data_IF_708719449564
#
_entry.id   IF_708719449564
#
_cell.length_a   1.000
_cell.length_b   1.000
_cell.length_c   1.000
_cell.angle_alpha   90.00
_cell.angle_beta   90.00
_cell.angle_gamma   90.00
#
_symmetry.space_group_name_H-M   'P 1'
#
loop_
_entity.id
_entity.type
_entity.pdbx_description
1 polymer ?
#
# COMPACT_ATOMS: atom_id res chain seq x y z
N UNK A 1 49.29 36.09 13.61
CA UNK A 1 48.11 35.96 12.85
C UNK A 1 46.69 35.96 13.32
N UNK A 2 46.61 36.86 13.81
CA UNK A 2 45.52 37.18 14.53
C UNK A 2 44.18 38.63 13.78
N UNK A 3 43.83 39.13 12.73
CA UNK A 3 43.54 40.43 12.80
C UNK A 3 43.10 40.47 11.44
N UNK A 4 41.47 39.14 10.91
CA UNK A 4 40.72 39.16 10.39
C UNK A 4 39.40 38.87 10.43
N UNK A 5 38.90 39.12 11.23
CA UNK A 5 37.52 38.78 11.16
C UNK A 5 36.51 39.39 12.35
N UNK A 6 36.72 40.45 11.60
CA UNK A 6 35.50 41.87 12.45
C UNK A 6 35.18 42.54 11.37
N UNK A 7 34.89 42.40 10.01
CA UNK A 7 34.57 43.02 9.05
C UNK A 7 32.44 41.95 8.49
N UNK A 8 31.76 42.14 9.03
CA UNK A 8 30.38 41.79 8.73
C UNK A 8 29.50 41.68 9.63
N UNK A 9 29.69 42.77 10.54
CA UNK A 9 28.00 43.07 11.16
C UNK A 9 27.84 44.40 10.74
N UNK A 10 27.48 44.96 10.01
CA UNK A 10 26.96 46.35 9.68
C UNK A 10 25.98 46.21 8.18
N UNK A 11 24.86 45.06 8.13
CA UNK A 11 24.14 45.82 7.14
C UNK A 11 22.58 45.00 7.58
N UNK A 12 21.91 44.93 8.60
CA UNK A 12 20.99 44.20 8.44
C UNK A 12 19.94 45.50 8.91
N UNK A 13 19.66 46.77 8.11
CA UNK A 13 18.19 47.69 8.34
C UNK A 13 17.14 46.93 7.69
N UNK A 14 16.20 46.58 9.11
CA UNK A 14 14.64 46.11 8.49
C UNK A 14 14.56 47.53 7.69
N UNK A 15 13.33 46.74 6.29
CA UNK A 15 12.30 47.97 6.20
C UNK A 15 11.08 47.92 7.00
N UNK A 16 10.29 49.08 7.95
CA UNK A 16 9.04 48.75 8.41
C UNK A 16 7.89 48.96 7.13
N UNK A 17 6.78 48.81 7.65
CA UNK A 17 5.49 49.15 6.53
C UNK A 17 5.24 48.85 5.21
N UNK A 18 4.86 47.49 5.22
CA UNK A 18 3.84 47.25 3.96
C UNK A 18 2.67 46.11 4.21
N UNK A 19 2.48 45.44 5.32
CA UNK A 19 1.97 44.00 5.44
C UNK A 19 0.41 43.53 5.68
N UNK A 20 -0.37 45.42 5.09
CA UNK A 20 -1.92 44.94 5.08
C UNK A 20 -3.00 44.65 3.80
N UNK A 21 -1.55 45.33 2.64
CA UNK A 21 -2.54 44.50 1.39
C UNK A 21 -2.38 43.31 1.13
N UNK A 22 -1.28 42.98 1.48
CA UNK A 22 -0.46 41.30 0.66
C UNK A 22 -1.27 39.99 1.17
N UNK A 23 -2.11 40.51 2.78
CA UNK A 23 -2.69 39.48 3.45
C UNK A 23 -4.60 39.60 2.75
N UNK A 24 -4.82 40.18 2.05
CA UNK A 24 -6.14 40.44 2.18
C UNK A 24 -6.21 39.82 0.54
N UNK A 25 -5.32 39.88 -0.11
CA UNK A 25 -5.16 39.43 -1.43
C UNK A 25 -4.80 37.82 -1.30
N UNK A 26 -4.26 37.41 -0.50
CA UNK A 26 -3.85 35.93 -0.16
C UNK A 26 -5.52 35.22 0.18
N UNK A 27 -6.18 36.10 1.15
CA UNK A 27 -6.85 35.15 1.76
C UNK A 27 -8.28 35.60 0.72
N UNK A 28 -7.95 36.06 -0.13
CA UNK A 28 -9.56 35.98 -1.25
C UNK A 28 -9.09 35.05 -1.91
N UNK A 29 -7.69 34.90 -2.68
CA UNK A 29 -7.28 33.43 -3.34
C UNK A 29 -7.67 32.31 -2.30
N UNK A 30 -7.17 32.01 -1.36
CA UNK A 30 -7.42 30.86 -0.48
C UNK A 30 -9.00 30.67 -0.55
N UNK A 31 -10.02 31.62 -0.67
CA UNK A 31 -11.17 31.32 -0.15
C UNK A 31 -12.10 31.19 -1.31
N UNK A 32 -11.37 31.54 -2.30
CA UNK A 32 -11.86 31.16 -4.48
C UNK A 32 -11.19 29.22 -4.64
N UNK A 33 -10.10 28.77 -4.11
CA UNK A 33 -9.88 27.76 -3.94
C UNK A 33 -11.00 26.60 -3.00
N UNK A 34 -11.44 27.14 -1.89
CA UNK A 34 -11.95 26.01 -0.98
C UNK A 34 -13.09 25.88 -1.86
N UNK A 35 -13.84 26.73 -2.78
CA UNK A 35 -15.00 26.81 -2.96
C UNK A 35 -15.05 26.03 -4.54
N UNK A 36 -14.38 25.77 -4.94
CA UNK A 36 -13.94 24.86 -6.20
C UNK A 36 -13.27 23.92 -5.65
N UNK A 37 -13.19 23.29 -4.67
CA UNK A 37 -12.98 21.91 -4.30
C UNK A 37 -13.73 21.45 -3.07
N UNK A 38 -15.03 21.67 -3.35
CA UNK A 38 -15.72 20.32 -2.58
C UNK A 38 -16.21 19.25 -3.00
N UNK A 39 -16.22 18.28 -2.70
CA UNK A 39 -16.89 16.74 -3.06
C UNK A 39 -18.24 16.93 -2.71
N UNK A 40 -19.07 15.81 -2.90
CA UNK A 40 -20.48 15.53 -2.49
C UNK A 40 -20.09 14.58 -1.57
N UNK A 41 -21.33 14.87 -0.10
CA UNK A 41 -20.53 13.69 0.93
C UNK A 41 -20.75 11.79 0.54
N UNK A 42 -20.11 11.43 1.13
CA UNK A 42 -20.36 9.92 0.94
C UNK A 42 -21.09 9.49 2.21
N UNK A 43 -21.67 8.11 1.41
CA UNK A 43 -22.60 7.24 2.54
C UNK A 43 -21.87 6.62 2.65
N UNK A 44 -21.78 6.02 4.32
CA UNK A 44 -21.39 4.84 5.42
C UNK A 44 -19.91 3.82 4.35
N UNK A 45 -19.84 3.09 5.05
CA UNK A 45 -18.52 2.87 6.38
C UNK A 45 -17.64 3.04 6.50
N UNK A 46 -16.80 3.97 6.56
CA UNK A 46 -15.24 3.75 7.03
C UNK A 46 -14.98 4.83 8.09
N UNK A 47 -15.52 5.03 8.98
CA UNK A 47 -15.53 5.84 10.02
C UNK A 47 -14.82 5.22 11.09
N UNK A 48 -14.38 4.20 10.81
CA UNK A 48 -13.71 3.53 12.07
C UNK A 48 -12.34 3.55 12.33
N UNK A 49 -11.79 3.58 10.63
CA UNK A 49 -10.16 3.26 10.27
C UNK A 49 -10.09 4.76 10.56
N UNK A 50 -10.45 6.01 9.85
CA UNK A 50 -9.86 7.40 9.69
C UNK A 50 -10.17 7.97 11.73
N UNK A 51 -10.80 7.53 12.31
CA UNK A 51 -10.57 7.93 13.60
C UNK A 51 -9.72 7.35 14.39
N UNK A 52 -8.87 5.99 14.21
CA UNK A 52 -8.51 5.08 14.68
C UNK A 52 -6.55 5.62 14.73
N UNK A 53 -6.41 6.55 13.08
CA UNK A 53 -5.30 7.33 13.05
C UNK A 53 -5.27 8.42 13.38
N UNK A 54 -6.11 8.88 13.61
CA UNK A 54 -6.79 10.14 14.08
C UNK A 54 -6.15 10.19 15.68
N UNK A 55 -6.79 9.30 16.37
CA UNK A 55 -6.04 8.71 17.82
C UNK A 55 -4.73 8.75 18.23
N UNK A 56 -4.22 8.07 17.26
CA UNK A 56 -2.78 7.77 16.75
C UNK A 56 -1.74 8.88 16.91
N UNK A 57 -2.09 9.74 15.88
CA UNK A 57 -1.66 11.27 15.62
C UNK A 57 -1.47 11.76 16.73
N UNK A 58 -2.75 11.77 17.65
CA UNK A 58 -2.91 12.91 18.74
C UNK A 58 -1.98 12.28 20.29
N UNK A 59 -2.46 10.78 20.24
CA UNK A 59 -1.65 10.40 21.09
C UNK A 59 0.43 10.38 20.74
N UNK A 60 0.56 10.35 19.55
CA UNK A 60 2.06 10.55 19.43
C UNK A 60 2.41 12.45 19.11
N UNK A 61 1.17 13.15 19.19
CA UNK A 61 1.76 14.61 19.28
C UNK A 61 1.47 14.51 20.64
N UNK A 62 0.52 14.14 21.50
CA UNK A 62 0.64 14.55 23.07
C UNK A 62 1.80 13.95 23.70
N UNK A 63 2.78 12.98 23.24
CA UNK A 63 3.91 12.68 23.75
C UNK A 63 5.20 13.50 22.84
N UNK A 64 5.35 14.12 22.14
CA UNK A 64 5.96 15.34 21.74
C UNK A 64 5.88 16.38 22.45
N UNK A 65 4.85 16.79 22.59
CA UNK A 65 4.44 17.88 23.78
C UNK A 65 4.94 17.42 24.81
N UNK A 66 4.92 16.35 25.56
CA UNK A 66 5.36 16.20 27.00
C UNK A 66 6.96 15.92 26.84
N UNK A 67 7.54 15.68 25.68
CA UNK A 67 8.87 15.43 25.34
C UNK A 67 9.68 16.42 25.87
N UNK A 68 9.23 17.91 25.03
CA UNK A 68 9.49 19.21 24.92
C UNK A 68 9.06 19.59 25.97
N UNK A 69 8.27 19.74 26.95
CA UNK A 69 7.96 20.42 28.04
C UNK A 69 9.15 20.02 29.02
N UNK A 70 9.65 18.45 28.62
CA UNK A 70 10.70 18.70 29.68
C UNK A 70 12.04 18.75 29.24
N UNK A 71 12.33 18.69 28.08
CA UNK A 71 13.21 19.36 27.56
C UNK A 71 13.59 20.70 27.98
N UNK A 72 12.78 21.63 27.98
CA UNK A 72 12.25 22.56 28.22
C UNK A 72 12.64 22.92 29.65
N UNK A 73 12.11 22.11 30.50
CA UNK A 73 12.66 22.12 31.69
C UNK A 73 13.97 21.61 32.31
N UNK A 74 14.33 20.82 31.33
CA UNK A 74 16.02 20.52 31.39
C UNK A 74 16.53 21.56 31.36
N UNK A 75 16.64 22.22 30.29
CA UNK A 75 17.27 23.88 29.74
C UNK A 75 17.39 24.90 30.70
N UNK A 76 15.79 24.96 30.93
CA UNK A 76 15.89 26.09 32.22
C UNK A 76 16.69 25.83 33.19
N UNK A 77 16.73 24.33 33.44
CA UNK A 77 17.50 23.93 34.82
C UNK A 77 18.93 24.01 34.29
N UNK A 78 19.55 24.09 33.12
CA UNK A 78 21.15 23.75 32.97
C UNK A 78 21.45 25.77 32.97
N UNK A 79 20.30 26.19 32.03
CA UNK A 79 20.43 27.56 32.30
C UNK A 79 21.23 28.40 34.16
N UNK A 80 19.98 28.09 34.54
CA UNK A 80 19.86 28.29 36.24
C UNK A 80 21.58 27.92 37.03
N UNK A 81 21.80 26.44 36.18
CA UNK A 81 23.34 26.47 36.61
C UNK A 81 24.48 26.50 36.02
N UNK A 82 24.28 27.21 34.92
CA UNK A 82 25.40 27.83 34.58
C UNK A 82 25.29 29.44 35.28
N UNK A 83 24.07 30.04 35.14
CA UNK A 83 24.52 31.33 35.44
C UNK A 83 25.01 31.30 37.44
N UNK A 84 24.95 30.35 37.93
CA UNK A 84 25.55 30.02 39.14
C UNK A 84 26.90 29.59 39.15
N UNK A 85 27.35 28.91 38.02
CA UNK A 85 28.57 28.44 37.80
C UNK A 85 29.21 29.85 37.61
N UNK A 86 28.92 30.52 36.90
CA UNK A 86 29.44 32.03 36.06
C UNK A 86 29.21 32.84 37.58
N UNK A 87 28.50 32.90 38.75
CA UNK A 87 28.72 33.92 39.54
C UNK A 87 30.08 33.28 40.23
N UNK A 88 29.76 31.58 41.02
CA UNK A 88 31.02 31.29 41.29
C UNK A 88 32.55 31.10 41.06
N UNK A 89 32.66 31.68 39.66
CA UNK A 89 33.83 31.82 39.16
C UNK A 89 33.88 33.48 39.58
N UNK A 90 33.09 34.05 39.39
CA UNK A 90 33.36 35.52 39.56
C UNK A 90 33.72 35.58 41.09
N UNK A 91 33.10 35.18 42.09
CA UNK A 91 33.74 35.30 43.23
C UNK A 91 35.06 34.54 43.60
N UNK A 92 35.30 33.81 42.78
CA UNK A 92 36.39 32.80 42.99
C UNK A 92 37.94 33.79 42.52
N UNK A 93 37.19 35.04 41.21
CA UNK A 93 38.30 35.74 40.57
C UNK A 93 38.62 37.14 41.90
N UNK A 94 37.39 37.10 42.26
CA UNK A 94 37.90 38.60 43.59
C UNK A 94 38.42 37.66 44.57
N UNK A 95 37.94 36.51 44.82
CA UNK A 95 39.33 35.77 46.11
C UNK A 95 40.46 36.02 45.93
N UNK A 96 40.79 35.27 44.41
CA UNK A 96 42.39 35.47 44.18
C UNK A 96 43.15 36.67 44.17
N UNK A 97 42.01 37.59 43.66
CA UNK A 97 42.54 39.08 43.63
C UNK A 97 42.82 39.74 45.28
N UNK A 98 42.05 39.17 46.35
CA UNK A 98 42.25 39.79 47.69
C UNK A 98 43.28 39.51 48.38
N UNK A 99 43.65 37.46 47.80
CA UNK A 99 44.58 37.13 48.33
C UNK A 99 46.18 37.21 47.70
N UNK A 100 45.96 37.88 46.71
CA UNK A 100 47.02 38.72 46.05
C UNK A 100 47.61 39.72 46.56
N UNK A 101 46.37 40.19 46.99
CA UNK A 101 46.71 41.90 47.83
C UNK A 101 47.35 41.50 49.15
N UNK A 102 46.72 40.59 49.77
CA UNK A 102 47.19 39.99 51.27
C UNK A 102 48.81 39.68 51.61
N UNK A 103 48.91 39.06 49.85
CA UNK A 103 50.83 38.27 50.22
C UNK A 103 51.25 39.63 49.99
N UNK A 104 50.83 40.96 49.27
CA UNK A 104 51.89 42.19 48.72
C UNK A 104 51.67 42.77 50.36
N UNK A 105 50.56 42.44 50.81
CA UNK A 105 50.89 43.18 52.52
C UNK A 105 51.54 42.40 53.44
N UNK A 106 51.57 40.96 53.30
CA UNK A 106 52.38 40.20 54.51
C UNK A 106 54.21 40.25 53.63
N UNK A 107 54.24 40.31 52.82
CA UNK A 107 55.43 40.58 51.63
C UNK A 107 56.56 42.14 52.76
N UNK A 108 55.69 43.03 52.50
CA UNK A 108 56.19 44.24 53.16
C UNK A 108 55.62 44.35 54.69
N UNK A 109 55.13 43.55 55.52
CA UNK A 109 55.32 43.49 56.68
C UNK A 109 56.81 42.70 57.12
N UNK A 110 56.90 41.48 56.39
CA UNK A 110 58.23 40.86 56.88
C UNK A 110 59.24 41.38 56.34
N UNK A 111 59.57 42.22 55.09
CA UNK A 111 60.89 43.08 54.89
C UNK A 111 61.09 44.19 55.83
N UNK A 112 59.60 45.19 56.78
CA UNK A 112 59.90 45.84 58.17
C UNK A 112 60.12 44.96 58.96
N UNK A 113 59.79 43.81 59.56
CA UNK A 113 60.30 43.06 60.43
C UNK A 113 62.26 43.00 60.54
N UNK A 114 62.27 42.53 59.20
CA UNK A 114 63.65 41.91 59.36
C UNK A 114 64.61 43.60 59.33
N UNK A 115 64.30 44.24 59.02
CA UNK A 115 64.79 45.81 58.93
C UNK A 115 64.86 46.20 60.53
N UNK A 116 63.95 46.09 61.48
CA UNK A 116 63.74 46.05 62.93
C UNK A 116 65.11 45.19 63.49
N UNK A 117 64.97 44.00 63.34
CA UNK A 117 65.59 43.34 63.63
C UNK A 117 66.86 43.25 63.61
N UNK A 118 67.48 44.05 62.10
CA UNK A 118 68.71 44.06 62.34
C UNK A 118 68.87 45.41 62.70
N UNK A 119 67.96 46.64 62.82
CA UNK A 119 68.40 47.76 64.09
C UNK A 119 69.04 46.92 65.47
N UNK A 120 68.24 46.17 65.73
CA UNK A 120 68.06 45.27 67.39
C UNK A 120 69.62 44.69 67.40
N UNK A 121 69.98 44.04 66.43
CA UNK A 121 71.28 43.48 66.64
C UNK A 121 72.58 44.31 66.31
N UNK A 122 72.44 45.81 65.71
CA UNK A 122 73.78 46.43 66.28
C UNK A 122 73.38 47.53 67.68
N UNK A 123 72.24 47.29 68.23
CA UNK A 123 72.38 47.87 69.22
C UNK A 123 72.86 46.71 70.44
N UNK A 124 72.85 45.42 70.48
CA UNK A 124 73.52 44.46 71.15
C UNK A 124 74.41 44.31 71.49
N UNK A 125 75.51 44.57 70.40
CA UNK A 125 77.10 44.71 70.55
C UNK A 125 77.90 45.56 71.33
N UNK A 126 77.09 46.51 72.42
CA UNK A 126 77.36 47.41 73.18
C UNK A 126 77.03 47.65 74.72
N UNK A 127 76.99 46.62 75.26
CA UNK A 127 77.31 46.56 77.08
C UNK A 127 77.15 44.83 76.93
N UNK A 128 78.47 44.88 77.97
CA UNK A 128 78.23 44.00 78.76
C UNK A 128 80.08 43.77 79.42
N UNK A 129 80.45 44.28 80.73
CA UNK A 129 81.46 44.01 81.80
C UNK A 129 80.72 44.57 82.82
N UNK A 130 81.67 43.78 83.95
CA UNK A 130 81.29 44.27 85.36
C UNK A 130 80.66 43.51 86.54
N UNK A 131 81.82 42.32 87.01
CA UNK A 131 82.14 41.79 88.23
C UNK A 131 81.07 42.23 89.54
N UNK A 132 80.61 41.19 90.15
CA UNK A 132 80.57 41.37 92.05
C UNK A 132 80.45 39.61 92.24
N UNK A 133 81.74 39.43 92.59
CA UNK A 133 81.40 37.68 93.18
C UNK A 133 80.56 37.42 94.24
N UNK A 134 79.88 38.22 95.04
CA UNK A 134 79.29 37.90 96.16
C UNK A 134 77.96 37.91 95.93
N UNK A 135 77.63 39.05 95.53
CA UNK A 135 75.86 39.13 94.71
C UNK A 135 75.93 38.68 93.74
N UNK A 136 77.00 38.32 92.83
CA UNK A 136 76.70 37.59 91.46
C UNK A 136 77.04 36.42 91.96
N UNK A 137 76.89 35.52 92.78
CA UNK A 137 76.91 34.45 93.18
C UNK A 137 74.78 33.77 93.07
N UNK A 138 74.16 34.36 94.10
CA UNK A 138 72.43 35.09 94.25
C UNK A 138 72.20 34.97 92.89
N UNK A 139 73.21 36.05 92.39
CA UNK A 139 72.41 36.80 90.64
C UNK A 139 72.95 35.55 89.59
N UNK A 140 73.81 34.57 89.38
CA UNK A 140 73.84 33.55 88.92
C UNK A 140 73.47 32.60 89.19
N UNK A 141 73.03 31.94 90.33
CA UNK A 141 71.78 31.06 90.92
C UNK A 141 70.69 31.58 90.34
N UNK A 142 70.31 32.72 90.15
CA UNK A 142 68.92 33.32 89.94
C UNK A 142 68.62 33.34 88.35
N UNK A 143 70.14 33.60 87.16
CA UNK A 143 70.11 33.40 86.23
C UNK A 143 70.17 32.11 85.68
N UNK A 144 70.37 31.50 86.55
CA UNK A 144 70.83 29.88 86.37
C UNK A 144 69.27 29.49 86.35
N UNK A 145 68.53 29.59 87.80
CA UNK A 145 67.05 29.50 87.25
C UNK A 145 66.04 30.08 86.56
N UNK A 146 65.96 31.06 86.16
CA UNK A 146 65.50 31.48 84.79
C UNK A 146 65.83 31.01 83.85
N UNK A 147 67.13 30.76 83.49
CA UNK A 147 67.54 29.88 82.34
C UNK A 147 66.80 28.17 82.30
N UNK A 148 66.69 27.80 83.61
CA UNK A 148 65.95 26.16 83.67
C UNK A 148 64.58 26.56 83.25
N UNK A 149 63.64 27.51 83.99
CA UNK A 149 62.82 27.68 83.58
C UNK A 149 62.49 28.28 82.32
N UNK A 150 63.00 29.14 81.72
CA UNK A 150 62.84 28.80 79.93
C UNK A 150 63.31 27.52 79.44
N UNK A 151 64.22 27.15 79.85
CA UNK A 151 63.84 25.42 78.91
C UNK A 151 63.67 24.83 78.94
N UNK A 152 62.74 24.92 80.31
CA UNK A 152 61.68 24.16 81.01
C UNK A 152 60.40 24.42 79.97
N UNK A 153 60.02 25.83 79.69
CA UNK A 153 59.01 26.25 78.93
C UNK A 153 59.52 25.99 77.33
N UNK A 154 60.57 25.68 76.93
CA UNK A 154 60.72 25.91 75.18
C UNK A 154 60.60 24.49 75.07
N UNK A 155 61.23 23.17 76.48
CA UNK A 155 61.01 21.82 75.97
C UNK A 155 59.36 21.99 76.09
N UNK A 156 58.19 21.95 76.80
CA UNK A 156 57.45 22.10 76.60
C UNK A 156 56.42 22.51 75.48
N UNK A 157 57.40 24.07 75.01
CA UNK A 157 56.87 24.22 73.54
C UNK A 157 57.26 23.46 72.28
N UNK A 158 58.01 22.78 72.10
CA UNK A 158 58.90 21.84 71.21
C UNK A 158 58.06 20.30 71.05
N UNK A 159 57.62 19.93 72.53
CA UNK A 159 56.98 18.89 72.46
C UNK A 159 55.10 19.43 72.15
N UNK A 160 54.55 20.28 72.40
CA UNK A 160 53.45 21.02 72.01
C UNK A 160 53.82 20.76 70.26
N UNK A 161 54.59 21.45 69.56
CA UNK A 161 54.60 21.36 68.30
C UNK A 161 54.94 20.01 67.54
N UNK A 162 55.70 19.21 68.13
CA UNK A 162 55.86 17.73 67.68
C UNK A 162 54.52 17.46 67.84
N UNK A 163 53.68 17.81 68.58
CA UNK A 163 52.47 16.46 68.46
C UNK A 163 51.68 17.40 67.75
N UNK A 164 51.72 18.22 67.01
CA UNK A 164 50.75 19.11 66.33
C UNK A 164 51.27 18.77 64.83
N UNK A 165 52.84 18.24 64.54
CA UNK A 165 53.61 18.15 63.59
C UNK A 165 53.13 16.59 62.75
N UNK A 166 52.69 15.21 64.03
CA UNK A 166 52.27 14.53 63.81
C UNK A 166 50.83 14.41 63.72
N UNK A 167 49.58 15.16 64.15
CA UNK A 167 48.51 15.08 63.80
C UNK A 167 48.57 15.77 62.31
N UNK A 168 49.23 16.64 62.12
CA UNK A 168 49.52 17.27 60.64
C UNK A 168 49.80 16.43 59.61
N UNK A 169 50.49 15.43 59.86
CA UNK A 169 51.61 14.34 59.11
C UNK A 169 50.28 13.51 58.79
N UNK A 170 49.38 13.12 59.91
CA UNK A 170 48.61 11.88 59.78
C UNK A 170 47.40 12.60 59.12
N UNK A 171 47.09 13.76 59.04
CA UNK A 171 45.68 14.32 58.39
C UNK A 171 46.29 14.18 56.97
N UNK A 172 47.73 15.27 56.26
CA UNK A 172 48.45 14.99 55.02
C UNK A 172 48.34 13.25 54.58
N UNK A 173 48.51 12.31 55.49
CA UNK A 173 48.28 11.07 54.82
C UNK A 173 46.70 10.77 54.63
N UNK A 174 45.53 10.89 55.35
CA UNK A 174 44.59 10.58 55.50
C UNK A 174 43.86 11.13 53.96
N UNK A 175 44.75 12.56 54.01
CA UNK A 175 44.23 13.34 52.81
C UNK A 175 44.76 12.89 51.28
N UNK A 176 46.14 12.33 51.40
CA UNK A 176 46.46 11.43 50.51
C UNK A 176 45.41 10.38 49.99
N UNK A 177 45.38 9.43 50.65
CA UNK A 177 44.68 8.29 50.72
C UNK A 177 43.39 8.87 50.02
N UNK A 178 42.36 9.46 50.27
CA UNK A 178 41.40 9.99 50.29
C UNK A 178 41.22 10.58 48.37
N UNK A 179 41.99 11.37 48.01
CA UNK A 179 42.42 11.69 46.61
C UNK A 179 43.41 10.74 46.33
N UNK A 180 43.90 9.27 46.54
CA UNK A 180 43.65 8.44 45.43
C UNK A 180 42.43 7.62 44.99
N UNK A 181 41.38 7.65 46.10
CA UNK A 181 40.49 6.83 46.09
C UNK A 181 39.40 7.80 45.00
N UNK A 182 39.52 8.98 45.17
CA UNK A 182 38.77 10.19 44.16
C UNK A 182 39.11 9.72 42.81
N UNK A 183 40.81 9.69 42.72
CA UNK A 183 41.37 9.54 41.36
C UNK A 183 40.98 8.17 40.69
N UNK A 184 41.23 7.03 41.38
CA UNK A 184 40.15 5.76 41.23
C UNK A 184 38.89 5.90 40.56
N UNK A 185 38.09 6.39 41.39
CA UNK A 185 37.00 6.74 41.08
C UNK A 185 36.22 7.49 39.43
N UNK A 186 37.22 8.43 39.67
CA UNK A 186 37.42 9.16 38.42
C UNK A 186 37.96 8.49 36.66
N UNK A 187 38.92 7.61 37.51
CA UNK A 187 39.45 6.56 36.19
C UNK A 187 38.10 5.58 35.65
N UNK A 188 37.15 5.01 36.95
CA UNK A 188 36.50 4.23 36.85
C UNK A 188 35.04 5.23 35.89
N UNK A 189 34.56 6.06 36.67
CA UNK A 189 33.62 7.18 35.91
C UNK A 189 34.24 7.38 34.25
N UNK A 190 35.28 7.78 34.28
CA UNK A 190 36.37 7.73 32.43
C UNK A 190 36.39 6.72 31.90
N UNK A 191 35.48 5.74 32.51
CA UNK A 191 36.14 4.48 31.59
C UNK A 191 34.69 3.91 31.33
N UNK A 192 33.69 3.94 32.31
CA UNK A 192 32.09 3.78 31.78
C UNK A 192 31.73 4.61 30.99
N UNK A 193 32.09 6.04 31.26
CA UNK A 193 31.69 6.99 30.17
C UNK A 193 32.38 6.90 28.29
N UNK A 194 33.36 6.61 28.67
CA UNK A 194 33.96 5.86 27.12
C UNK A 194 32.85 4.77 26.82
N UNK A 195 32.79 3.54 27.40
CA UNK A 195 31.85 2.48 27.13
C UNK A 195 30.87 3.08 26.60
N UNK A 196 29.98 4.13 27.42
CA UNK A 196 28.69 4.61 26.22
C UNK A 196 28.66 5.49 24.95
N UNK A 197 29.50 5.93 25.24
CA UNK A 197 30.26 6.98 24.22
C UNK A 197 30.25 6.20 22.77
N UNK A 198 30.73 4.56 22.97
CA UNK A 198 31.06 3.89 21.97
C UNK A 198 29.88 3.08 21.76
N UNK A 199 29.29 2.81 22.91
CA UNK A 199 27.99 1.88 22.33
C UNK A 199 27.02 3.01 21.62
N UNK A 200 27.25 4.16 21.48
CA UNK A 200 26.45 5.26 21.11
C UNK A 200 27.00 5.57 19.50
N UNK A 201 28.15 5.39 19.43
CA UNK A 201 28.79 5.23 18.14
C UNK A 201 28.10 4.04 16.86
N UNK A 202 28.07 3.18 17.68
CA UNK A 202 27.80 1.45 17.14
C UNK A 202 26.46 1.58 16.84
N UNK A 203 25.76 2.11 17.61
CA UNK A 203 24.29 1.99 17.51
C UNK A 203 24.00 2.91 16.17
N UNK A 204 24.85 4.02 16.70
CA UNK A 204 24.39 5.22 15.23
C UNK A 204 25.00 4.65 13.86
N UNK A 205 26.37 3.67 13.85
CA UNK A 205 26.38 3.05 12.77
C UNK A 205 25.27 2.20 12.19
N UNK A 206 24.57 1.33 13.16
CA UNK A 206 23.83 0.44 13.56
C UNK A 206 22.79 1.19 11.87
N UNK A 207 22.47 2.09 12.72
CA UNK A 207 21.26 2.60 12.28
C UNK A 207 21.30 3.41 11.01
N UNK A 208 22.51 3.81 11.02
CA UNK A 208 22.93 4.26 9.34
C UNK A 208 22.82 2.84 8.62
N UNK A 209 23.08 2.20 8.78
CA UNK A 209 23.35 0.89 7.44
C UNK A 209 21.54 0.33 7.50
N UNK A 210 21.15 0.27 8.55
CA UNK A 210 19.87 -0.08 8.35
C UNK A 210 18.81 1.04 7.69
N UNK A 211 19.19 2.15 7.45
CA UNK A 211 18.64 3.34 7.01
C UNK A 211 18.65 3.09 5.82
N UNK A 212 19.96 2.63 5.13
CA UNK A 212 20.87 2.63 3.58
C UNK A 212 19.68 1.64 3.05
N UNK A 213 19.88 0.37 3.78
CA UNK A 213 19.64 -1.08 3.18
C UNK A 213 17.87 -1.21 3.29
N UNK A 214 17.25 -0.28 3.90
CA UNK A 214 15.91 0.53 3.93
C UNK A 214 15.72 1.73 2.59
N UNK A 215 16.68 2.35 2.36
CA UNK A 215 16.44 2.71 1.13
C UNK A 215 16.96 2.38 -0.06
N UNK A 216 17.58 1.07 -0.01
CA UNK A 216 18.13 0.55 -1.16
C UNK A 216 16.76 -0.68 -1.28
N UNK A 217 16.50 -1.19 -0.26
CA UNK A 217 14.86 -2.23 -0.48
C UNK A 217 13.40 -1.13 -0.67
N UNK A 218 13.43 -0.04 -0.42
CA UNK A 218 12.70 1.08 -1.00
C UNK A 218 12.40 1.25 -2.46
N UNK A 219 13.89 1.10 -3.02
CA UNK A 219 13.99 1.62 -4.44
C UNK A 219 14.18 0.61 -5.41
N UNK A 220 14.43 -0.85 -4.46
CA UNK A 220 13.92 -2.39 -5.62
C UNK A 220 12.71 -2.29 -5.29
N UNK A 221 11.56 -2.08 -4.45
CA UNK A 221 10.11 -2.58 -4.60
C UNK A 221 9.75 -1.44 -5.32
N UNK A 222 10.18 0.15 -5.34
CA UNK A 222 9.55 0.97 -6.93
C UNK A 222 9.98 0.48 -7.95
N UNK A 223 11.18 0.50 -8.18
CA UNK A 223 11.42 -0.36 -9.70
C UNK A 223 10.67 -1.57 -9.65
N UNK A 224 10.41 -2.93 -9.33
CA UNK A 224 9.66 -3.53 -9.16
C UNK A 224 8.26 -3.57 -9.73
N UNK A 225 7.38 -2.34 -8.79
CA UNK A 225 6.04 -2.06 -9.33
C UNK A 225 6.30 -1.28 -10.32
N UNK A 226 7.23 -0.70 -11.11
CA UNK A 226 7.38 0.08 -12.01
C UNK A 226 7.44 -0.86 -13.08
N UNK A 227 8.01 -2.19 -13.14
CA UNK A 227 8.15 -3.73 -14.33
C UNK A 227 6.57 -3.97 -14.48
N UNK A 228 5.87 -4.03 -12.61
CA UNK A 228 4.75 -4.63 -12.96
C UNK A 228 3.77 -3.91 -13.59
N UNK A 229 4.09 -2.47 -13.68
CA UNK A 229 2.91 -1.37 -13.87
C UNK A 229 3.12 -1.62 -15.68
N UNK A 230 4.53 -1.17 -16.12
CA UNK A 230 4.68 -1.34 -17.42
C UNK A 230 4.41 -2.43 -18.42
N UNK A 231 4.71 -3.58 -17.06
CA UNK A 231 4.37 -5.04 -17.88
C UNK A 231 2.62 -5.40 -18.42
N UNK A 232 1.86 -4.78 -17.38
CA UNK A 232 0.45 -4.16 -17.41
C UNK A 232 -0.49 -4.27 -18.78
N UNK A 233 0.49 -2.55 -18.44
CA UNK A 233 -0.04 -1.48 -19.91
C UNK A 233 0.64 -1.99 -21.25
N UNK A 234 1.62 -2.74 -21.37
CA UNK A 234 2.24 -3.85 -22.38
C UNK A 234 1.35 -4.89 -22.40
N UNK A 235 0.72 -5.72 -22.04
CA UNK A 235 -0.45 -6.32 -21.82
C UNK A 235 -1.65 -5.78 -22.40
N UNK A 236 -1.96 -4.67 -21.69
CA UNK A 236 -3.48 -4.03 -22.32
C UNK A 236 -2.88 -3.66 -24.04
N UNK A 237 -2.18 -3.24 -24.18
CA UNK A 237 -1.67 -2.42 -25.40
C UNK A 237 -1.43 -4.20 -26.60
N UNK A 238 -1.13 -5.13 -25.95
CA UNK A 238 -1.31 -5.94 -26.93
C UNK A 238 -2.65 -6.28 -27.13
N UNK A 239 -3.29 -6.41 -26.24
CA UNK A 239 -5.02 -6.97 -26.02
C UNK A 239 -6.12 -5.75 -26.88
N UNK A 240 -5.40 -4.49 -26.50
CA UNK A 240 -6.26 -3.61 -28.16
C UNK A 240 -5.62 -3.83 -29.43
N UNK A 241 -4.75 -4.25 -29.08
CA UNK A 241 -3.70 -4.46 -30.97
C UNK A 241 -4.90 -5.85 -30.77
N UNK A 242 -5.12 -6.64 -30.13
CA UNK A 242 -5.17 -7.94 -30.78
C UNK A 242 -7.06 -7.46 -31.42
N UNK A 243 -7.83 -6.64 -30.11
CA UNK A 243 -9.38 -6.19 -30.53
C UNK A 243 -8.87 -5.60 -31.84
N UNK A 244 -8.27 -4.47 -32.13
CA UNK A 244 -8.03 -3.64 -33.54
C UNK A 244 -8.34 -4.71 -34.61
N UNK A 245 -7.23 -5.41 -34.73
CA UNK A 245 -6.86 -6.38 -35.80
C UNK A 245 -8.40 -7.33 -36.37
N UNK A 246 -8.77 -7.76 -35.14
CA UNK A 246 -10.25 -8.33 -34.94
C UNK A 246 -11.40 -7.68 -36.02
N UNK A 247 -11.15 -5.91 -34.87
CA UNK A 247 -12.37 -5.07 -35.61
C UNK A 247 -11.94 -4.67 -37.04
N UNK A 248 -11.15 -4.88 -37.67
CA UNK A 248 -10.04 -4.37 -39.11
C UNK A 248 -10.73 -5.38 -39.69
N UNK A 249 -10.60 -6.92 -39.53
CA UNK A 249 -11.07 -8.62 -40.29
C UNK A 249 -12.27 -8.38 -40.16
N UNK A 250 -13.43 -7.54 -39.41
CA UNK A 250 -14.69 -7.67 -39.16
C UNK A 250 -15.84 -6.43 -40.22
N UNK A 251 -14.70 -5.46 -40.22
CA UNK A 251 -15.26 -4.43 -41.26
C UNK A 251 -15.08 -4.99 -42.52
N UNK A 252 -13.84 -5.44 -43.48
CA UNK A 252 -13.26 -6.05 -44.44
C UNK A 252 -14.63 -7.02 -44.82
N UNK A 253 -15.34 -7.76 -43.96
CA UNK A 253 -16.07 -8.95 -44.11
C UNK A 253 -17.25 -7.91 -44.49
N UNK A 254 -17.83 -7.33 -43.59
CA UNK A 254 -18.88 -6.33 -43.81
C UNK A 254 -18.82 -5.58 -45.27
N UNK A 255 -17.80 -4.97 -45.63
CA UNK A 255 -17.23 -4.18 -47.02
C UNK A 255 -17.89 -5.34 -47.50
N UNK A 256 -17.33 -6.46 -47.63
CA UNK A 256 -17.39 -7.25 -49.22
C UNK A 256 -19.01 -7.73 -49.37
N UNK A 257 -19.81 -8.10 -48.03
CA UNK A 257 -21.07 -8.18 -48.03
C UNK A 257 -22.03 -7.10 -48.30
N UNK A 258 -21.22 -5.67 -48.25
CA UNK A 258 -21.95 -5.10 -48.78
C UNK A 258 -21.88 -4.73 -50.33
N UNK A 259 -20.45 -4.88 -50.98
CA UNK A 259 -20.41 -4.92 -51.93
C UNK A 259 -20.60 -5.97 -52.80
N UNK A 260 -21.31 -7.10 -52.61
CA UNK A 260 -22.62 -8.63 -52.65
C UNK A 260 -23.76 -7.84 -52.80
N UNK A 261 -24.31 -8.11 -51.84
CA UNK A 261 -25.55 -6.88 -51.99
C UNK A 261 -25.96 -5.72 -52.58
N UNK A 262 -24.75 -4.93 -53.02
CA UNK A 262 -24.80 -4.10 -53.67
C UNK A 262 -25.01 -4.71 -55.63
N UNK A 263 -24.42 -5.70 -56.09
CA UNK A 263 -24.09 -6.32 -56.89
C UNK A 263 -25.38 -7.24 -56.99
N UNK A 264 -25.87 -7.61 -56.10
CA UNK A 264 -27.27 -8.60 -56.29
C UNK A 264 -28.65 -7.41 -56.70
N UNK A 265 -28.22 -6.28 -55.88
CA UNK A 265 -29.40 -4.94 -56.50
C UNK A 265 -29.43 -4.40 -57.52
N UNK A 266 -28.25 -4.46 -58.36
CA UNK A 266 -28.19 -4.18 -59.22
C UNK A 266 -28.36 -5.29 -60.57
N UNK A 267 -28.21 -6.51 -60.38
CA UNK A 267 -28.93 -7.48 -61.44
C UNK A 267 -30.24 -7.88 -61.15
N UNK A 268 -31.09 -7.42 -59.46
CA UNK A 268 -32.38 -7.24 -59.86
C UNK A 268 -33.31 -6.35 -60.40
N UNK A 269 -32.09 -4.95 -60.33
CA UNK A 269 -32.83 -3.90 -61.32
C UNK A 269 -32.72 -4.51 -62.76
N UNK A 270 -31.57 -5.19 -62.98
CA UNK A 270 -31.84 -5.58 -64.44
C UNK A 270 -32.96 -5.87 -64.65
N UNK A 271 -33.26 -7.56 -64.06
CA UNK A 271 -34.25 -8.47 -64.29
C UNK A 271 -35.45 -7.81 -64.06
N UNK A 272 -35.68 -6.36 -63.27
CA UNK A 272 -36.87 -5.56 -63.43
C UNK A 272 -37.00 -5.08 -64.45
N UNK A 273 -35.97 -4.45 -64.70
CA UNK A 273 -36.36 -3.72 -65.81
C UNK A 273 -36.63 -4.64 -67.51
N UNK A 274 -35.87 -5.74 -67.54
CA UNK A 274 -35.85 -6.60 -68.52
C UNK A 274 -37.51 -6.97 -68.40
N UNK A 275 -38.41 -7.59 -67.37
CA UNK A 275 -39.69 -7.69 -67.02
C UNK A 275 -40.54 -6.91 -67.59
N UNK A 276 -40.23 -5.15 -67.50
CA UNK A 276 -40.98 -4.61 -67.49
C UNK A 276 -41.11 -4.15 -68.92
N UNK A 277 -40.10 -4.55 -70.13
CA UNK A 277 -39.71 -4.31 -71.51
C UNK A 277 -40.49 -5.63 -71.75
N UNK A 278 -40.31 -6.63 -71.41
CA UNK A 278 -41.21 -7.62 -71.65
C UNK A 278 -42.66 -7.86 -71.31
N UNK A 279 -43.08 -7.10 -70.48
CA UNK A 279 -44.10 -7.03 -70.48
C UNK A 279 -45.08 -5.77 -71.23
N UNK A 280 -44.39 -4.82 -71.28
CA UNK A 280 -44.86 -3.89 -72.75
C UNK A 280 -45.14 -4.93 -73.48
N UNK A 281 -44.44 -5.70 -74.36
CA UNK A 281 -44.26 -5.78 -75.82
C UNK A 281 -45.14 -7.20 -75.89
N UNK A 282 -45.14 -7.65 -74.36
CA UNK A 282 -46.22 -8.68 -74.25
C UNK A 282 -47.77 -8.12 -74.33
N UNK A 283 -48.39 -6.58 -73.66
CA UNK A 283 -49.45 -5.91 -73.55
C UNK A 283 -49.57 -6.00 -75.03
N UNK A 284 -48.36 -5.40 -75.50
CA UNK A 284 -48.78 -4.85 -76.98
C UNK A 284 -49.28 -5.99 -78.14
N UNK A 285 -48.97 -7.30 -78.05
CA UNK A 285 -49.31 -8.42 -78.35
C UNK A 285 -50.46 -8.82 -78.50
N UNK A 286 -50.94 -8.57 -77.06
CA UNK A 286 -52.42 -8.86 -76.41
C UNK A 286 -53.41 -8.11 -77.02
N UNK A 287 -52.66 -6.61 -76.82
CA UNK A 287 -53.65 -5.70 -78.02
C UNK A 287 -53.74 -6.12 -79.40
N UNK A 288 -52.49 -6.89 -80.27
CA UNK A 288 -52.74 -6.93 -81.48
C UNK A 288 -53.60 -8.20 -81.86
N UNK A 289 -53.36 -9.72 -80.93
CA UNK A 289 -53.95 -10.96 -80.92
C UNK A 289 -55.35 -10.12 -80.79
N UNK A 290 -55.83 -9.43 -79.81
CA UNK A 290 -57.42 -8.94 -79.63
C UNK A 290 -58.35 -8.25 -80.89
N UNK A 291 -57.34 -7.20 -81.48
CA UNK A 291 -57.87 -6.30 -82.95
C UNK A 291 -57.82 -7.57 -83.99
N UNK A 292 -56.97 -8.98 -83.71
CA UNK A 292 -57.07 -10.10 -84.81
C UNK A 292 -58.19 -10.67 -84.44
N UNK A 293 -59.22 -11.35 -83.61
CA UNK A 293 -59.53 -11.88 -82.91
C UNK A 293 -61.14 -10.73 -83.02
N UNK A 294 -60.96 -9.33 -83.04
CA UNK A 294 -61.84 -8.68 -83.39
C UNK A 294 -62.73 -9.06 -84.47
N UNK A 295 -61.46 -8.72 -85.42
CA UNK A 295 -61.58 -9.22 -87.07
C UNK A 295 -62.32 -10.24 -87.21
N UNK A 296 -61.63 -11.54 -86.71
CA UNK A 296 -61.84 -13.04 -87.04
C UNK A 296 -63.38 -13.00 -86.36
N UNK A 297 -63.47 -12.67 -85.23
CA UNK A 297 -65.59 -12.43 -85.30
C UNK A 297 -66.08 -11.88 -85.63
N UNK A 298 -66.13 -10.50 -86.37
CA UNK A 298 -66.79 -10.31 -87.26
C UNK A 298 -66.59 -11.15 -88.68
N UNK A 299 -65.56 -11.77 -89.02
CA UNK A 299 -65.80 -12.34 -89.97
C UNK A 299 -66.54 -13.74 -89.90
N UNK A 300 -66.68 -14.36 -88.48
CA UNK A 300 -67.48 -15.22 -88.38
C UNK A 300 -68.59 -15.52 -88.10
N UNK A 301 -68.91 -13.88 -87.76
CA UNK A 301 -70.46 -13.52 -87.71
C UNK A 301 -71.28 -13.28 -89.27
N UNK A 302 -70.32 -13.24 -90.08
CA UNK A 302 -70.54 -12.68 -91.29
C UNK A 302 -70.83 -14.03 -92.21
N UNK A 303 -70.22 -15.48 -91.72
CA UNK A 303 -70.32 -16.69 -92.09
C UNK A 303 -71.63 -17.45 -90.89
N UNK A 304 -72.57 -17.63 -92.30
CA UNK A 304 -73.67 -18.22 -92.08
C UNK A 304 -73.39 -19.58 -91.00
N UNK A 305 -74.44 -20.03 -90.59
CA UNK A 305 -74.83 -21.24 -89.89
C UNK A 305 -75.33 -22.73 -90.49
N UNK A 306 -74.09 -23.39 -90.09
CA UNK A 306 -75.40 -24.83 -90.50
C UNK A 306 -73.64 -25.76 -90.07
N UNK A 307 -74.02 -27.09 -89.71
CA UNK A 307 -74.81 -27.34 -88.54
C UNK A 307 -74.51 -28.28 -87.45
N UNK A 308 -75.03 -29.13 -86.84
CA UNK A 308 -74.91 -29.74 -85.62
C UNK A 308 -73.44 -30.91 -85.71
N UNK A 309 -73.11 -31.44 -85.16
CA UNK A 309 -72.62 -32.78 -84.80
C UNK A 309 -73.25 -33.10 -83.66
N UNK A 310 -73.68 -34.14 -83.59
CA UNK A 310 -73.95 -35.74 -83.28
C UNK A 310 -73.74 -36.33 -81.86
N UNK A 311 -74.17 -37.07 -81.76
CA UNK A 311 -74.44 -37.99 -80.33
C UNK A 311 -72.76 -38.21 -80.24
N UNK A 312 -71.62 -38.29 -80.69
CA UNK A 312 -70.75 -38.89 -80.56
C UNK A 312 -69.60 -38.08 -79.55
N UNK A 313 -70.06 -37.04 -78.61
CA UNK A 313 -69.08 -36.34 -78.10
C UNK A 313 -69.07 -37.19 -76.53
N UNK A 314 -70.22 -37.70 -76.46
CA UNK A 314 -70.82 -38.39 -74.90
C UNK A 314 -69.95 -39.50 -74.44
N UNK A 315 -69.08 -40.04 -75.41
CA UNK A 315 -68.37 -40.82 -75.23
C UNK A 315 -66.94 -40.55 -75.17
N UNK A 316 -66.73 -39.34 -75.76
CA UNK A 316 -65.16 -38.84 -75.34
C UNK A 316 -65.38 -37.49 -74.11
N UNK A 317 -66.15 -37.36 -73.62
CA UNK A 317 -66.42 -36.52 -72.27
C UNK A 317 -66.07 -37.55 -71.40
N UNK A 318 -66.84 -38.60 -71.44
CA UNK A 318 -66.65 -39.66 -70.26
C UNK A 318 -65.41 -40.74 -70.27
N UNK A 319 -64.78 -41.12 -71.45
CA UNK A 319 -63.21 -40.93 -71.80
C UNK A 319 -62.34 -40.07 -70.87
N UNK A 320 -62.76 -38.97 -71.00
CA UNK A 320 -61.88 -37.73 -70.57
C UNK A 320 -62.04 -37.58 -68.83
N UNK A 321 -63.20 -38.06 -68.22
CA UNK A 321 -63.49 -38.09 -66.88
C UNK A 321 -63.39 -39.26 -66.14
N UNK A 322 -62.70 -40.26 -66.75
CA UNK A 322 -62.46 -41.58 -66.34
C UNK A 322 -60.74 -41.47 -66.37
N UNK A 323 -60.52 -40.11 -67.24
CA UNK A 323 -59.32 -40.46 -67.54
C UNK A 323 -58.89 -39.31 -66.02
N UNK A 324 -59.54 -38.34 -66.13
CA UNK A 324 -59.15 -37.07 -64.86
C UNK A 324 -59.32 -37.84 -63.90
N UNK A 325 -60.29 -38.81 -63.31
CA UNK A 325 -60.58 -39.94 -61.82
C UNK A 325 -59.14 -40.85 -61.59
N UNK A 326 -58.74 -40.93 -63.13
CA UNK A 326 -57.47 -42.27 -62.80
C UNK A 326 -56.42 -40.89 -62.48
N UNK A 327 -56.14 -39.68 -63.27
CA UNK A 327 -55.30 -38.68 -62.67
C UNK A 327 -55.14 -38.31 -61.17
N UNK A 328 -56.24 -38.01 -60.48
CA UNK A 328 -56.75 -37.55 -59.13
C UNK A 328 -56.22 -38.33 -58.39
N UNK A 329 -56.22 -39.82 -58.86
CA UNK A 329 -56.09 -41.06 -57.87
C UNK A 329 -54.63 -40.98 -57.92
N UNK A 330 -53.64 -40.92 -59.20
CA UNK A 330 -52.22 -41.15 -59.07
C UNK A 330 -51.52 -39.79 -58.30
N UNK A 331 -52.37 -38.76 -58.50
CA UNK A 331 -52.28 -37.79 -57.74
C UNK A 331 -52.28 -37.59 -56.10
N UNK A 332 -53.21 -38.45 -55.48
CA UNK A 332 -53.41 -38.81 -53.84
C UNK A 332 -52.32 -40.13 -53.23
N UNK A 333 -51.96 -40.81 -54.53
CA UNK A 333 -51.16 -41.97 -54.53
C UNK A 333 -49.36 -41.23 -54.14
N UNK A 334 -49.13 -39.80 -55.29
CA UNK A 334 -48.22 -39.22 -54.95
C UNK A 334 -47.89 -38.17 -53.37
N UNK A 335 -49.16 -37.79 -53.16
CA UNK A 335 -49.23 -37.21 -52.11
C UNK A 335 -48.93 -37.84 -50.84
N UNK A 336 -49.33 -38.96 -50.65
CA UNK A 336 -49.16 -40.24 -49.89
C UNK A 336 -47.90 -40.36 -49.45
N UNK A 337 -47.12 -40.75 -50.67
CA UNK A 337 -45.83 -40.96 -51.23
C UNK A 337 -45.17 -39.68 -50.53
N UNK A 338 -44.88 -39.14 -50.89
CA UNK A 338 -44.42 -37.71 -50.50
C UNK A 338 -44.77 -37.45 -48.85
N UNK A 339 -45.73 -37.72 -48.59
CA UNK A 339 -45.55 -37.35 -46.82
C UNK A 339 -45.09 -38.62 -45.93
N UNK A 340 -45.00 -39.97 -46.93
CA UNK A 340 -44.46 -40.89 -46.18
C UNK A 340 -42.92 -40.67 -46.78
N UNK A 341 -42.31 -39.92 -47.62
CA UNK A 341 -40.88 -39.71 -47.88
C UNK A 341 -40.94 -38.16 -46.65
N UNK A 342 -41.72 -37.99 -46.70
CA UNK A 342 -41.59 -36.33 -45.40
C UNK A 342 -41.32 -37.05 -44.12
N UNK A 343 -42.51 -38.10 -43.47
CA UNK A 343 -42.11 -38.35 -42.15
C UNK A 343 -40.91 -39.50 -42.13
N UNK A 344 -40.41 -40.23 -42.93
CA UNK A 344 -39.10 -40.67 -42.86
C UNK A 344 -38.18 -39.87 -42.90
N UNK A 345 -38.11 -38.89 -43.95
CA UNK A 345 -36.72 -37.80 -43.83
C UNK A 345 -36.58 -36.99 -42.49
N UNK A 346 -38.57 -36.93 -42.00
CA UNK A 346 -38.34 -35.91 -40.57
C UNK A 346 -37.99 -37.40 -39.49
N UNK A 347 -38.03 -38.82 -39.08
CA UNK A 347 -37.57 -39.45 -38.47
C UNK A 347 -36.19 -39.79 -38.29
N UNK A 348 -35.64 -39.36 -39.50
CA UNK A 348 -33.90 -39.96 -39.55
C UNK A 348 -33.29 -38.44 -38.69
N UNK A 349 -33.65 -37.45 -38.59
CA UNK A 349 -33.32 -36.16 -38.19
C UNK A 349 -33.19 -36.02 -36.47
N UNK A 350 -33.72 -37.05 -36.43
CA UNK A 350 -33.56 -36.91 -34.41
C UNK A 350 -32.71 -37.71 -34.01
N UNK A 351 -31.68 -37.78 -34.98
CA UNK A 351 -29.89 -38.43 -34.65
C UNK A 351 -29.13 -36.75 -34.34
N UNK A 352 -29.02 -36.34 -33.38
CA UNK A 352 -28.09 -35.28 -33.15
C UNK A 352 -27.02 -35.36 -33.82
N UNK A 353 -26.38 -34.62 -34.90
CA UNK A 353 -24.77 -35.27 -35.25
C UNK A 353 -24.10 -35.05 -34.01
N UNK A 354 -23.08 -35.85 -34.79
CA UNK A 354 -22.08 -36.22 -33.06
C UNK A 354 -20.72 -35.13 -33.53
N UNK A 355 -20.67 -34.44 -34.46
CA UNK A 355 -19.77 -32.91 -34.87
C UNK A 355 -20.22 -31.70 -33.68
N UNK A 356 -21.56 -32.05 -34.14
CA UNK A 356 -22.48 -30.79 -33.04
C UNK A 356 -22.41 -31.09 -31.80
N UNK A 357 -22.55 -32.02 -31.19
CA UNK A 357 -23.01 -32.78 -29.96
C UNK A 357 -21.47 -32.47 -29.24
N UNK A 358 -20.33 -33.37 -29.88
CA UNK A 358 -18.78 -32.49 -29.72
C UNK A 358 -18.93 -31.08 -29.37
N UNK A 359 -19.18 -30.39 -29.98
CA UNK A 359 -18.84 -29.12 -30.31
C UNK A 359 -19.59 -28.40 -28.83
N UNK A 360 -20.77 -28.52 -28.54
CA UNK A 360 -21.50 -28.31 -27.27
C UNK A 360 -20.65 -28.77 -26.28
N UNK A 361 -19.58 -29.92 -26.07
CA UNK A 361 -19.42 -30.24 -25.10
C UNK A 361 -17.93 -29.65 -24.79
N UNK A 362 -17.30 -29.26 -25.88
CA UNK A 362 -16.04 -28.27 -26.06
C UNK A 362 -16.37 -26.87 -25.31
N UNK A 363 -17.74 -26.15 -25.91
CA UNK A 363 -17.86 -24.84 -25.72
C UNK A 363 -18.53 -25.26 -24.24
N UNK A 364 -18.86 -25.90 -23.89
CA UNK A 364 -19.12 -26.13 -21.89
C UNK A 364 -18.20 -26.14 -21.18
N UNK A 365 -17.09 -26.74 -21.85
CA UNK A 365 -15.62 -26.65 -20.86
C UNK A 365 -15.03 -25.71 -21.15
N UNK A 366 -15.11 -25.00 -22.45
CA UNK A 366 -13.82 -23.92 -22.45
C UNK A 366 -15.17 -22.57 -22.52
N UNK A 367 -16.36 -22.53 -22.10
CA UNK A 367 -16.99 -21.25 -21.84
C UNK A 367 -17.22 -20.88 -20.45
N UNK A 368 -16.70 -19.01 -20.00
CA UNK A 368 -17.04 -19.01 -18.82
C UNK A 368 -18.69 -18.80 -18.67
N UNK A 369 -19.52 -19.36 -19.46
CA UNK A 369 -20.84 -19.32 -19.86
C UNK A 369 -21.86 -20.71 -19.62
N UNK A 370 -21.02 -21.24 -19.12
CA UNK A 370 -21.56 -22.72 -18.47
C UNK A 370 -22.92 -23.32 -18.21
N UNK A 371 -23.79 -22.20 -18.08
CA UNK A 371 -24.91 -21.85 -17.76
C UNK A 371 -25.84 -21.97 -18.47
N UNK A 372 -25.85 -21.32 -19.67
CA UNK A 372 -26.26 -20.91 -20.67
C UNK A 372 -26.12 -21.98 -21.69
N UNK A 373 -24.81 -22.62 -22.15
CA UNK A 373 -24.11 -23.63 -23.02
C UNK A 373 -25.44 -24.86 -22.53
N UNK A 374 -25.46 -25.15 -21.14
CA UNK A 374 -26.10 -26.08 -20.57
C UNK A 374 -27.65 -26.21 -20.93
N UNK A 375 -28.19 -24.80 -20.78
CA UNK A 375 -29.43 -24.34 -20.67
C UNK A 375 -29.62 -24.96 -22.76
N UNK A 376 -28.82 -24.66 -23.28
CA UNK A 376 -28.95 -24.83 -25.12
C UNK A 376 -28.82 -26.41 -25.18
N UNK A 377 -28.10 -27.09 -24.81
CA UNK A 377 -28.16 -28.44 -24.65
C UNK A 377 -29.05 -29.22 -23.89
N UNK A 378 -29.96 -28.67 -23.28
CA UNK A 378 -31.01 -29.22 -22.49
C UNK A 378 -32.11 -28.85 -23.76
N UNK A 379 -32.28 -27.95 -24.10
CA UNK A 379 -33.11 -27.42 -25.45
C UNK A 379 -33.14 -28.43 -26.44
N UNK A 380 -31.57 -28.38 -27.07
CA UNK A 380 -31.91 -29.06 -28.11
C UNK A 380 -31.83 -31.01 -28.04
N UNK A 381 -31.49 -31.40 -27.03
CA UNK A 381 -31.40 -32.74 -26.80
C UNK A 381 -33.04 -32.69 -25.95
N UNK A 382 -33.93 -32.28 -25.65
CA UNK A 382 -35.21 -32.58 -25.07
C UNK A 382 -35.17 -32.68 -23.59
N UNK A 383 -34.38 -32.47 -22.79
CA UNK A 383 -33.97 -32.98 -21.26
C UNK A 383 -35.01 -33.14 -20.57
N UNK A 384 -35.35 -33.77 -20.17
CA UNK A 384 -36.91 -33.88 -18.78
C UNK A 384 -36.28 -33.19 -17.53
N UNK A 385 -37.51 -32.92 -17.02
CA UNK A 385 -37.07 -31.77 -15.81
C UNK A 385 -35.89 -32.47 -14.72
N UNK A 386 -36.12 -33.52 -14.28
CA UNK A 386 -35.26 -34.43 -13.52
C UNK A 386 -33.69 -34.50 -14.11
N UNK A 387 -33.67 -34.64 -15.30
CA UNK A 387 -32.43 -34.29 -16.23
C UNK A 387 -31.62 -33.04 -15.99
N UNK A 388 -32.68 -32.31 -16.24
CA UNK A 388 -32.45 -30.46 -16.10
C UNK A 388 -31.65 -30.36 -14.66
N UNK A 389 -32.50 -30.92 -13.16
CA UNK A 389 -31.99 -30.82 -12.04
C UNK A 389 -30.87 -31.34 -11.71
N UNK A 390 -30.84 -32.47 -12.40
CA UNK A 390 -29.52 -33.55 -12.41
C UNK A 390 -27.81 -32.83 -13.00
N UNK A 391 -28.52 -32.06 -13.70
CA UNK A 391 -27.09 -31.09 -14.36
C UNK A 391 -27.14 -29.90 -13.80
N UNK A 392 -28.23 -29.16 -12.81
CA UNK A 392 -28.20 -28.64 -12.54
C UNK A 392 -28.90 -26.84 -13.17
N UNK A 393 -29.78 -27.45 -14.24
CA UNK A 393 -30.52 -26.50 -14.51
C UNK A 393 -32.49 -25.74 -13.54
N UNK A 394 -32.42 -26.79 -12.63
CA UNK A 394 -33.74 -26.82 -11.67
C UNK A 394 -33.76 -25.66 -10.89
N UNK A 395 -34.50 -25.21 -10.26
CA UNK A 395 -34.76 -24.13 -9.64
C UNK A 395 -33.90 -23.60 -8.52
N UNK A 396 -33.81 -22.66 -8.25
CA UNK A 396 -32.78 -22.12 -7.15
C UNK A 396 -33.35 -22.76 -5.84
N UNK A 397 -32.80 -23.74 -5.04
CA UNK A 397 -32.43 -24.34 -4.07
C UNK A 397 -31.80 -23.27 -3.20
N UNK A 398 -32.44 -22.26 -2.53
CA UNK A 398 -32.32 -21.22 -1.33
C UNK A 398 -31.32 -22.21 -0.63
N UNK A 399 -30.04 -21.66 -0.39
CA UNK A 399 -29.00 -22.06 0.46
C UNK A 399 -27.55 -22.69 -0.10
N UNK A 400 -27.48 -23.47 -1.86
CA UNK A 400 -26.46 -23.60 -2.49
C UNK A 400 -26.03 -22.90 -3.21
N UNK A 401 -24.57 -22.05 -3.30
CA UNK A 401 -24.11 -21.42 -4.56
C UNK A 401 -23.61 -22.65 -5.41
N UNK A 402 -23.96 -21.89 -6.53
CA UNK A 402 -23.51 -22.56 -7.99
C UNK A 402 -22.18 -23.67 -7.56
N UNK A 403 -22.47 -24.81 -8.66
CA UNK A 403 -21.84 -25.78 -9.12
C UNK A 403 -22.24 -27.33 -8.91
N UNK A 404 -22.73 -27.84 -10.30
CA UNK A 404 -22.20 -28.05 -11.42
C UNK A 404 -20.97 -29.39 -11.01
N UNK A 405 -21.71 -30.78 -11.12
CA UNK A 405 -21.15 -32.26 -11.11
C UNK A 405 -20.75 -32.84 -9.87
N UNK A 406 -19.84 -31.77 -8.80
CA UNK A 406 -19.55 -32.06 -7.54
C UNK A 406 -19.85 -32.31 -6.45
N UNK A 407 -21.62 -31.76 -6.20
CA UNK A 407 -22.54 -32.05 -5.31
C UNK A 407 -23.24 -33.04 -5.18
N UNK A 408 -22.87 -34.12 -6.19
CA UNK A 408 -23.15 -35.79 -5.52
C UNK A 408 -21.83 -37.20 -5.61
N UNK A 409 -20.53 -35.97 -5.63
CA UNK A 409 -19.62 -36.92 -4.84
C UNK A 409 -19.46 -36.54 -3.50
N UNK A 410 -19.17 -34.96 -3.16
CA UNK A 410 -19.67 -34.92 -2.07
C UNK A 410 -21.22 -35.39 -0.84
N UNK A 411 -21.40 -36.59 -0.07
CA UNK A 411 -22.87 -36.59 -0.37
C UNK A 411 -23.52 -35.88 1.01
N UNK A 412 -23.71 -34.52 0.30
CA UNK A 412 -24.94 -33.76 0.70
C UNK A 412 -26.17 -33.77 -0.17
N UNK A 413 -27.05 -35.06 0.09
CA UNK A 413 -28.15 -35.50 -0.09
C UNK A 413 -28.61 -35.45 1.51
N UNK A 414 -29.74 -34.01 1.14
CA UNK A 414 -30.68 -33.94 2.16
C UNK A 414 -31.28 -35.49 2.58
N UNK A 415 -31.43 -35.42 3.54
CA UNK A 415 -31.85 -36.71 4.51
C UNK A 415 -32.74 -37.37 3.69
N UNK A 416 -32.52 -38.35 2.86
CA UNK A 416 -33.17 -39.80 2.84
C UNK A 416 -32.72 -40.96 3.55
N UNK A 417 -33.62 -41.67 4.63
CA UNK A 417 -33.26 -42.42 5.78
C UNK A 417 -31.94 -43.80 5.16
N UNK A 418 -30.64 -43.32 5.88
CA UNK A 418 -29.41 -44.62 5.94
C UNK A 418 -28.20 -44.15 6.42
N UNK A 419 -28.09 -44.22 7.83
CA UNK A 419 -27.39 -43.83 8.81
C UNK A 419 -25.70 -43.34 8.07
N UNK A 420 -25.32 -41.93 8.47
CA UNK A 420 -24.00 -41.80 8.96
C UNK A 420 -23.96 -40.61 9.35
N UNK A 421 -23.75 -40.65 10.58
CA UNK A 421 -23.58 -39.12 11.92
C UNK A 421 -23.28 -38.08 11.09
N UNK A 422 -24.06 -36.97 11.66
CA UNK A 422 -23.80 -35.53 11.29
C UNK A 422 -22.16 -34.84 11.74
N UNK A 423 -21.45 -34.78 10.62
CA UNK A 423 -20.33 -34.07 10.85
C UNK A 423 -20.60 -32.54 11.25
N UNK A 424 -19.77 -32.66 13.03
CA UNK A 424 -20.39 -31.09 13.62
C UNK A 424 -19.02 -30.07 12.82
N UNK A 425 -20.01 -28.75 12.23
CA UNK A 425 -19.57 -27.89 11.96
C UNK A 425 -17.92 -27.14 12.35
N UNK A 426 -18.00 -27.61 13.96
CA UNK A 426 -16.46 -26.58 14.16
C UNK A 426 -15.60 -27.50 13.95
N UNK A 427 -15.68 -28.33 13.25
CA UNK A 427 -14.50 -29.19 12.67
C UNK A 427 -14.10 -28.77 10.97
N UNK A 428 -14.76 -27.52 10.66
CA UNK A 428 -14.44 -26.97 9.58
C UNK A 428 -13.70 -25.76 9.46
N UNK A 429 -14.19 -24.89 10.73
CA UNK A 429 -13.35 -23.57 11.21
C UNK A 429 -12.02 -23.34 11.01
N UNK A 430 -11.38 -22.60 10.64
CA UNK A 430 -10.08 -22.71 10.30
C UNK A 430 -8.77 -23.82 9.56
N UNK A 431 -9.78 -25.03 8.90
CA UNK A 431 -8.74 -25.51 7.94
C UNK A 431 -9.15 -24.95 6.49
N UNK A 432 -7.84 -25.05 5.75
CA UNK A 432 -7.81 -24.54 4.22
C UNK A 432 -8.58 -25.65 3.46
N UNK A 433 -9.23 -25.37 2.32
CA UNK A 433 -9.51 -26.84 1.57
C UNK A 433 -8.43 -27.59 1.11
N UNK A 434 -7.22 -26.74 1.03
CA UNK A 434 -6.17 -27.83 0.79
C UNK A 434 -5.84 -28.89 1.83
N UNK A 435 -6.10 -28.29 3.10
CA UNK A 435 -5.58 -28.91 4.41
C UNK A 435 -6.67 -30.34 4.12
N UNK A 436 -8.07 -30.21 4.10
CA UNK A 436 -8.91 -30.91 3.74
C UNK A 436 -9.08 -31.85 2.70
N UNK A 437 -8.64 -31.13 1.35
CA UNK A 437 -7.93 -32.42 0.72
C UNK A 437 -7.00 -33.10 0.79
N UNK A 438 -5.62 -32.85 1.50
CA UNK A 438 -5.22 -33.49 1.96
C UNK A 438 -5.20 -34.67 2.51
N UNK A 439 -5.64 -34.30 3.75
CA UNK A 439 -6.46 -35.68 4.75
C UNK A 439 -7.32 -36.63 4.15
N UNK A 440 -8.12 -36.13 3.45
CA UNK A 440 -8.84 -37.15 2.34
C UNK A 440 -8.22 -38.17 1.59
N UNK A 441 -7.02 -37.26 1.15
CA UNK A 441 -6.37 -38.31 -0.04
C UNK A 441 -5.60 -38.88 1.18
N UNK A 442 -4.95 -38.27 2.13
CA UNK A 442 -3.84 -39.62 2.94
C UNK A 442 -5.33 -40.78 3.75
N UNK A 443 -6.44 -40.54 4.24
CA UNK A 443 -7.09 -41.34 4.74
C UNK A 443 -7.76 -42.19 3.62
N UNK A 444 -7.78 -41.89 2.64
CA UNK A 444 -8.40 -42.86 1.41
C UNK A 444 -7.07 -43.82 0.74
N UNK A 445 -5.67 -43.04 0.88
CA UNK A 445 -4.63 -44.11 0.56
C UNK A 445 -4.36 -45.42 1.58
N UNK A 446 -4.60 -44.87 2.64
CA UNK A 446 -4.64 -45.51 3.80
C UNK A 446 -5.60 -46.40 4.12
N UNK A 447 -6.84 -46.83 3.56
CA UNK A 447 -7.70 -47.60 3.37
C UNK A 447 -7.58 -48.34 2.47
N UNK A 448 -6.34 -48.50 1.58
CA UNK A 448 -6.14 -49.38 0.35
C UNK A 448 -4.88 -50.13 0.18
N UNK A 449 -4.72 -50.48 1.63
CA UNK A 449 -4.01 -51.76 2.52
C UNK A 449 -4.63 -52.69 2.90
#
# INVERSE_FOLDING_TARGET
>A
MWSRLTEGLADIVAPEDGDEQDREDKDQLWSRFAAVVAPPPPSSPSATAVVAEEDEQEQYISELERALLQRKKQNETLEAKILELETRAGEERQLKTQLKQQEVEIAQQKATIERLQAARHDAVVQSEEGSDAGSHHDRLVQELQHAQTQVEVLATQCQAHEKELILLRDRIEELQAANETLQDDEREARSRAAEYEQGYMDLLTEIEKIKISNEVEKAALMAKSEEHASSIDSQKLYDLEARLTTSEADKIVAQQDAERLQRDLDALEDVLHQFQVASKAQKERVAAMEVELEQAKKELQTRQPLPEPTEGEANDLKRVMEKLAKKTHECEQLREALESTATQYNSERDVLDKRLAAQLVVAYVDSNKKGEVLQLMARMMSFTEEQKRRVGLGYPIEGNGGGGLFSSIIGLVAPGEGGSAPVDPSAIEGKSFADMWSEFLLDEASKGK
#
